data_IF_285285274407
#
_entry.id   IF_285285274407
#
_cell.length_a   1.000
_cell.length_b   1.000
_cell.length_c   1.000
_cell.angle_alpha   90.00
_cell.angle_beta   90.00
_cell.angle_gamma   90.00
#
_symmetry.space_group_name_H-M   'P 1'
#
loop_
_entity.id
_entity.type
_entity.pdbx_description
1 polymer ?
#
# COMPACT_ATOMS: atom_id res chain seq x y z
N UNK A 1 25.04 9.59 17.54
CA UNK A 1 23.89 10.01 16.59
C UNK A 1 23.81 8.78 16.08
N UNK A 2 25.06 8.03 15.57
CA UNK A 2 24.57 6.52 14.62
C UNK A 2 23.87 5.56 15.44
N UNK A 3 24.08 5.39 16.87
CA UNK A 3 22.75 4.81 17.20
C UNK A 3 21.37 5.30 16.75
N UNK A 4 21.27 6.15 17.23
CA UNK A 4 19.67 6.55 16.74
C UNK A 4 19.25 6.08 15.52
N UNK A 5 19.82 6.55 15.22
CA UNK A 5 19.75 6.67 13.23
C UNK A 5 19.75 5.04 13.17
N UNK A 6 19.76 3.75 13.64
CA UNK A 6 20.11 2.52 14.19
C UNK A 6 18.66 2.07 14.34
N UNK A 7 18.50 2.79 15.58
CA UNK A 7 17.00 2.28 16.78
C UNK A 7 16.10 3.18 15.40
N UNK A 8 15.63 4.00 14.79
CA UNK A 8 14.65 4.43 14.24
C UNK A 8 14.23 3.10 12.94
N UNK A 9 15.49 2.42 12.74
CA UNK A 9 15.59 1.46 11.44
C UNK A 9 14.89 0.60 12.05
N UNK A 10 15.29 0.13 13.57
CA UNK A 10 14.88 -1.14 13.71
C UNK A 10 14.10 -1.44 14.64
N UNK A 11 13.36 -0.32 15.25
CA UNK A 11 12.29 -0.40 16.37
C UNK A 11 11.08 -0.04 16.16
N UNK A 12 11.26 1.54 15.14
CA UNK A 12 10.05 2.22 14.92
C UNK A 12 9.66 1.54 13.25
N UNK A 13 10.30 1.96 12.37
CA UNK A 13 10.35 1.08 10.72
C UNK A 13 10.04 -0.17 10.85
N UNK A 14 9.31 -0.68 11.20
CA UNK A 14 9.25 -2.44 11.54
C UNK A 14 7.92 -2.97 10.36
N UNK A 15 7.59 -3.93 10.39
CA UNK A 15 6.67 -4.52 9.90
C UNK A 15 5.38 -4.44 9.88
N UNK A 16 5.17 -4.79 11.48
CA UNK A 16 3.83 -4.60 12.27
C UNK A 16 3.89 -3.57 13.53
N UNK A 17 3.95 -2.36 13.17
CA UNK A 17 4.14 -0.84 13.86
C UNK A 17 2.72 -1.06 14.13
N UNK A 18 1.95 -1.57 14.50
CA UNK A 18 0.59 -1.53 15.55
C UNK A 18 1.19 -2.05 16.87
N UNK A 19 2.33 -3.35 17.11
CA UNK A 19 2.36 -3.81 18.23
C UNK A 19 3.53 -2.98 18.43
N UNK A 20 4.02 -1.97 18.48
CA UNK A 20 4.72 -0.92 19.02
C UNK A 20 4.25 -0.27 20.52
N UNK A 21 2.36 -0.19 20.16
CA UNK A 21 1.83 0.27 21.38
C UNK A 21 1.64 -0.33 22.16
N UNK A 22 2.37 0.08 23.61
CA UNK A 22 1.74 -0.49 24.54
C UNK A 22 0.96 -1.57 25.12
N UNK A 23 1.16 -2.79 25.26
CA UNK A 23 -0.03 -3.46 25.87
C UNK A 23 -0.24 -4.33 24.53
N UNK A 24 -0.59 -4.17 23.36
CA UNK A 24 -0.65 -4.76 21.92
C UNK A 24 -0.43 -6.18 21.54
N UNK A 25 1.15 -6.20 21.96
CA UNK A 25 1.43 -7.44 21.50
C UNK A 25 1.27 -8.66 22.61
N UNK A 26 0.28 -8.66 23.35
CA UNK A 26 -0.73 -9.81 23.86
C UNK A 26 -1.08 -10.16 22.64
N UNK A 27 -2.02 -9.36 21.81
CA UNK A 27 -2.92 -9.76 21.12
C UNK A 27 -2.38 -10.87 19.73
N UNK A 28 -0.73 -10.40 19.39
CA UNK A 28 0.04 -10.70 18.38
C UNK A 28 -0.30 -12.65 18.15
N UNK A 29 -0.43 -12.74 16.79
CA UNK A 29 -0.71 -14.24 16.19
C UNK A 29 -1.91 -14.39 16.45
N UNK A 30 -3.11 -13.65 17.26
CA UNK A 30 -4.70 -13.59 16.90
C UNK A 30 -5.20 -13.11 15.90
N UNK A 31 -6.18 -13.65 15.66
CA UNK A 31 -7.05 -12.90 13.89
C UNK A 31 -7.39 -11.35 14.45
N UNK A 32 -7.96 -11.61 15.45
CA UNK A 32 -8.17 -9.92 15.56
C UNK A 32 -7.07 -9.00 15.85
N UNK A 33 -6.10 -9.49 16.96
CA UNK A 33 -5.01 -8.22 16.52
C UNK A 33 -3.94 -8.37 15.14
N UNK A 34 -3.91 -9.77 14.05
CA UNK A 34 -3.79 -9.76 13.07
C UNK A 34 -4.34 -8.98 12.11
N UNK A 35 -5.78 -8.71 12.53
CA UNK A 35 -6.74 -7.88 11.63
C UNK A 35 -6.30 -6.39 11.94
N UNK A 36 -6.27 -6.05 12.96
CA UNK A 36 -5.81 -4.35 13.53
C UNK A 36 -4.63 -4.21 13.29
N UNK A 37 -3.49 -4.83 13.17
CA UNK A 37 -1.90 -4.52 12.42
C UNK A 37 -2.18 -4.33 10.75
N UNK A 38 -3.37 -5.58 10.00
CA UNK A 38 -3.63 -5.27 8.49
C UNK A 38 -4.11 -3.77 8.44
N UNK A 39 -5.00 -3.46 9.24
CA UNK A 39 -5.79 -2.09 9.17
C UNK A 39 -4.87 -0.88 9.28
N UNK A 40 -4.14 -0.93 10.40
CA UNK A 40 -2.68 -0.08 10.76
C UNK A 40 -1.75 -0.08 9.18
N UNK A 41 -1.49 -1.38 9.14
CA UNK A 41 -0.24 -0.81 7.66
C UNK A 41 -1.29 -0.50 6.58
N UNK A 42 -2.26 -0.90 6.78
CA UNK A 42 -3.10 -0.37 5.01
C UNK A 42 -3.10 1.52 5.12
N UNK A 43 -3.45 2.20 6.14
CA UNK A 43 -3.12 3.60 6.17
C UNK A 43 -1.70 3.86 6.41
N UNK A 44 -0.83 3.24 7.21
CA UNK A 44 0.92 3.52 6.52
C UNK A 44 0.98 3.41 5.56
N UNK A 45 1.02 2.45 4.80
CA UNK A 45 1.32 2.34 3.32
C UNK A 45 0.63 3.18 2.25
N UNK A 46 0.00 4.06 2.53
CA UNK A 46 -0.94 5.06 1.59
C UNK A 46 -0.65 6.09 2.14
N UNK A 47 -0.27 6.76 3.36
CA UNK A 47 0.49 7.63 3.53
C UNK A 47 2.02 7.75 3.28
N UNK A 48 2.61 6.27 2.89
CA UNK A 48 4.13 6.24 2.62
C UNK A 48 4.03 6.92 1.40
N UNK A 49 3.27 6.59 0.67
CA UNK A 49 3.47 6.89 -0.91
C UNK A 49 3.05 8.27 -1.11
N UNK A 50 2.22 8.53 -0.81
CA UNK A 50 1.88 10.51 -0.29
C UNK A 50 2.80 11.13 0.29
N UNK A 51 3.35 11.00 1.59
CA UNK A 51 3.59 11.99 1.95
C UNK A 51 5.20 11.87 1.77
N UNK A 52 5.98 10.07 1.94
CA UNK A 52 7.69 9.51 1.94
C UNK A 52 7.86 9.63 0.40
N UNK A 53 6.73 9.65 -0.70
CA UNK A 53 7.51 9.67 -1.97
C UNK A 53 6.96 10.45 -2.47
N UNK A 54 5.76 10.50 -2.71
CA UNK A 54 4.99 11.35 -4.30
C UNK A 54 5.41 12.81 -3.44
N UNK A 55 5.39 13.18 -2.33
CA UNK A 55 5.84 14.81 -2.03
C UNK A 55 7.36 15.03 -1.50
N UNK A 56 8.32 14.01 -1.40
CA UNK A 56 9.15 13.88 -1.72
C UNK A 56 9.98 14.15 -3.08
N UNK A 57 9.59 13.73 -4.01
CA UNK A 57 10.24 13.76 -5.22
C UNK A 57 9.49 15.20 -5.54
N UNK A 58 8.11 16.07 -5.05
CA UNK A 58 7.58 16.96 -5.84
C UNK A 58 8.24 18.04 -4.78
N UNK A 59 8.58 18.16 -4.05
CA UNK A 59 8.91 19.22 -3.03
C UNK A 59 10.49 18.69 -1.94
N UNK A 60 11.33 18.31 -3.16
CA UNK A 60 12.51 17.62 -1.66
C UNK A 60 13.25 18.94 -1.09
N UNK A 61 13.65 18.80 -0.18
CA UNK A 61 14.31 19.49 0.96
C UNK A 61 15.65 19.41 -0.20
N UNK A 62 16.13 21.19 -0.07
CA UNK A 62 17.19 21.52 -0.75
C UNK A 62 18.82 20.46 -0.72
N UNK A 63 18.99 19.95 1.04
CA UNK A 63 20.02 19.34 1.41
C UNK A 63 20.04 17.75 0.89
N UNK A 64 19.10 17.16 0.48
CA UNK A 64 18.52 16.03 0.58
C UNK A 64 18.28 15.77 -0.74
N UNK A 65 17.93 16.50 -2.10
CA UNK A 65 17.65 16.90 -3.36
C UNK A 65 18.14 15.96 -4.65
N UNK A 66 19.40 15.88 -4.05
CA UNK A 66 20.27 14.79 -5.48
C UNK A 66 20.01 13.39 -5.17
N UNK A 67 19.98 13.15 -3.61
CA UNK A 67 19.95 11.86 -3.00
C UNK A 67 18.07 11.35 -3.37
N UNK A 68 17.20 12.04 -2.78
CA UNK A 68 16.03 12.25 -3.39
C UNK A 68 15.64 11.31 -4.59
N UNK A 69 16.04 12.11 -5.60
CA UNK A 69 16.10 12.38 -6.91
C UNK A 69 16.94 10.84 -7.42
N UNK A 70 18.04 11.05 -6.80
CA UNK A 70 18.72 9.43 -6.88
C UNK A 70 18.07 8.41 -6.63
N UNK A 71 17.64 8.40 -5.34
CA UNK A 71 17.08 6.79 -5.03
C UNK A 71 15.58 6.23 -5.79
N UNK A 72 15.17 7.61 -5.76
CA UNK A 72 14.00 7.11 -6.68
C UNK A 72 13.48 6.65 -8.13
N UNK A 73 14.52 7.52 -8.83
CA UNK A 73 15.43 6.87 -9.66
C UNK A 73 15.40 5.29 -9.97
N UNK A 74 16.67 5.35 -9.37
CA UNK A 74 17.19 3.85 -9.17
C UNK A 74 16.24 2.89 -8.82
N UNK A 75 15.35 3.07 -7.64
CA UNK A 75 14.33 2.16 -7.41
C UNK A 75 12.83 1.94 -8.11
N UNK A 76 12.88 3.40 -8.91
CA UNK A 76 11.18 2.87 -9.16
C UNK A 76 10.76 1.82 -9.85
N UNK A 77 11.41 0.72 -10.53
CA UNK A 77 10.71 -0.47 -10.99
C UNK A 77 10.52 -1.27 -9.64
N UNK A 78 10.82 -1.60 -8.51
CA UNK A 78 11.27 -2.18 -7.12
C UNK A 78 9.78 -1.47 -6.43
N UNK A 79 9.96 0.05 -6.72
CA UNK A 79 8.58 0.73 -5.92
C UNK A 79 7.24 0.44 -6.23
N UNK A 80 7.40 0.43 -8.01
CA UNK A 80 6.27 0.28 -8.98
C UNK A 80 5.75 -1.13 -8.44
N UNK A 81 6.54 -2.50 -8.46
CA UNK A 81 6.07 -3.64 -7.49
C UNK A 81 5.62 -3.72 -6.64
N UNK A 82 6.40 -3.18 -5.61
CA UNK A 82 6.07 -3.24 -3.99
C UNK A 82 4.73 -2.61 -3.59
N UNK A 83 4.30 -1.72 -4.61
CA UNK A 83 2.94 -0.81 -4.47
C UNK A 83 1.77 -1.48 -4.95
N UNK A 84 2.38 -2.41 -6.35
CA UNK A 84 0.88 -2.91 -7.04
C UNK A 84 0.87 -3.93 -5.91
N UNK A 85 1.46 -4.88 -5.36
CA UNK A 85 1.55 -6.21 -4.26
C UNK A 85 0.57 -5.22 -3.51
N UNK A 86 0.67 -4.25 -2.63
CA UNK A 86 0.38 -3.70 -1.60
C UNK A 86 -1.18 -3.26 -1.98
N UNK A 87 -1.50 -2.68 -3.13
CA UNK A 87 -2.90 -3.23 -3.59
C UNK A 87 -3.15 -4.23 -3.68
N UNK A 88 -2.86 -5.31 -4.55
CA UNK A 88 -3.59 -6.40 -4.45
C UNK A 88 -4.06 -7.20 -3.38
N UNK A 89 -3.23 -6.95 -2.35
CA UNK A 89 -3.70 -7.67 -0.77
C UNK A 89 -4.59 -6.77 0.19
N UNK A 90 -4.46 -5.35 -0.20
CA UNK A 90 -5.67 -5.10 0.44
C UNK A 90 -7.08 -5.38 -0.49
N UNK A 91 -6.76 -5.21 -1.57
CA UNK A 91 -8.17 -5.84 -2.64
C UNK A 91 -8.37 -7.34 -2.08
N UNK A 92 -7.24 -8.22 -2.17
CA UNK A 92 -7.63 -9.35 -1.71
C UNK A 92 -8.35 -9.89 0.07
N UNK A 93 -8.35 -8.97 0.66
CA UNK A 93 -8.63 -8.97 2.31
C UNK A 93 -9.97 -8.24 2.37
N UNK A 94 -11.25 -7.80 0.92
CA UNK A 94 -12.20 -7.42 0.80
C UNK A 94 -13.18 -8.24 1.26
N UNK A 95 -12.93 -9.58 1.46
CA UNK A 95 -14.42 -10.79 1.80
C UNK A 95 -14.45 -10.83 3.72
N UNK A 96 -14.47 -9.81 4.35
CA UNK A 96 -15.00 -9.86 5.50
C UNK A 96 -15.92 -8.59 5.17
N UNK A 97 -16.93 -8.56 5.11
CA UNK A 97 -18.28 -7.23 5.18
C UNK A 97 -17.95 -6.42 5.88
N UNK A 98 -17.38 -6.63 7.63
CA UNK A 98 -17.40 -5.37 8.59
C UNK A 98 -16.63 -5.01 8.55
N UNK A 99 -15.12 -5.19 8.48
CA UNK A 99 -14.03 -4.28 8.78
C UNK A 99 -13.24 -3.94 7.48
N UNK A 100 -13.54 -4.61 6.19
CA UNK A 100 -12.88 -3.95 5.14
C UNK A 100 -13.05 -2.68 4.92
N UNK A 101 -13.80 -2.08 5.30
CA UNK A 101 -14.01 -0.83 4.64
C UNK A 101 -13.07 0.24 4.77
N UNK A 102 -12.28 0.24 5.94
CA UNK A 102 -11.03 1.67 6.09
C UNK A 102 -10.21 0.55 5.13
N UNK A 103 -9.38 -0.22 4.82
CA UNK A 103 -8.83 -0.92 4.04
C UNK A 103 -9.23 -0.69 2.70
N UNK A 104 -10.47 -1.00 1.98
CA UNK A 104 -10.91 -0.42 1.05
C UNK A 104 -10.86 0.85 0.59
N UNK A 105 -11.63 1.92 1.53
CA UNK A 105 -10.69 3.60 1.67
C UNK A 105 -8.86 3.78 1.41
N UNK A 106 -8.52 3.36 1.94
CA UNK A 106 -7.17 3.03 2.09
C UNK A 106 -6.56 2.78 0.18
N UNK A 107 -6.88 1.33 0.29
CA UNK A 107 -6.50 1.26 -1.22
C UNK A 107 -7.12 1.98 -2.12
N UNK A 108 -8.09 2.19 -2.51
CA UNK A 108 -8.51 3.77 -3.31
C UNK A 108 -7.63 5.52 -2.96
N UNK A 109 -7.49 5.36 -1.55
CA UNK A 109 -6.22 6.44 -1.94
C UNK A 109 -5.11 5.95 -2.34
N UNK A 110 -4.35 4.79 -1.92
CA UNK A 110 -3.08 4.31 -2.45
C UNK A 110 -2.98 4.50 -3.90
N UNK A 111 -4.16 3.71 -4.60
CA UNK A 111 -4.32 3.79 -5.93
C UNK A 111 -4.24 5.03 -6.61
N UNK A 112 -4.83 6.02 -6.03
CA UNK A 112 -4.78 7.55 -6.61
C UNK A 112 -3.14 8.25 -6.77
N UNK A 113 -2.75 7.90 -5.03
CA UNK A 113 -1.37 8.05 -4.86
C UNK A 113 -0.26 8.00 -5.99
N UNK A 114 -0.57 6.47 -5.80
CA UNK A 114 0.41 5.21 -6.98
C UNK A 114 0.16 6.16 -8.66
N UNK A 115 -0.80 6.54 -9.04
CA UNK A 115 -0.84 6.83 -10.11
C UNK A 115 -0.07 8.47 -10.06
N UNK A 116 0.19 9.26 -9.19
CA UNK A 116 0.47 10.32 -9.46
C UNK A 116 1.82 10.75 -9.49
N UNK A 117 2.04 9.71 -8.51
CA UNK A 117 3.97 8.65 -8.25
C UNK A 117 4.16 8.42 -9.80
N UNK A 118 3.96 7.78 -10.30
CA UNK A 118 4.17 7.28 -11.81
C UNK A 118 4.03 8.51 -12.49
N UNK A 119 3.70 9.28 -12.69
CA UNK A 119 3.77 10.58 -13.35
C UNK A 119 4.69 11.12 -13.23
N UNK A 120 5.37 11.74 -12.05
CA UNK A 120 6.66 11.92 -10.79
C UNK A 120 8.02 10.74 -11.63
N UNK A 121 7.77 9.64 -11.48
CA UNK A 121 8.51 8.68 -12.12
C UNK A 121 9.26 9.48 -13.18
N UNK A 122 8.02 9.09 -14.22
CA UNK A 122 8.16 9.66 -15.81
C UNK A 122 9.02 11.03 -16.24
N UNK A 123 8.86 12.16 -14.79
CA UNK A 123 9.70 13.32 -15.16
C UNK A 123 11.18 13.13 -14.50
N UNK A 124 11.38 11.90 -13.91
CA UNK A 124 12.72 11.61 -13.53
C UNK A 124 13.63 11.80 -14.21
N UNK A 125 14.94 12.71 -14.62
CA UNK A 125 15.98 13.08 -14.72
C UNK A 125 16.58 11.82 -14.73
N UNK A 126 17.75 11.13 -15.61
CA UNK A 126 18.78 10.39 -15.48
C UNK A 126 20.02 10.52 -14.47
N UNK A 127 19.98 10.56 -13.32
CA UNK A 127 21.39 10.91 -12.37
C UNK A 127 22.65 10.99 -12.90
N UNK A 128 23.49 12.03 -12.90
CA UNK A 128 24.95 11.77 -13.59
C UNK A 128 25.57 10.70 -12.68
N UNK A 129 25.81 10.01 -13.87
CA UNK A 129 26.96 8.64 -13.97
C UNK A 129 26.31 7.81 -13.63
N UNK A 130 25.14 7.55 -14.30
CA UNK A 130 23.90 6.43 -13.99
C UNK A 130 24.12 6.24 -15.11
N UNK A 131 24.48 7.18 -16.69
CA UNK A 131 24.06 6.94 -18.07
C UNK A 131 24.09 5.31 -18.81
N UNK A 132 25.53 4.56 -18.25
CA UNK A 132 25.77 3.32 -18.31
C UNK A 132 24.52 2.57 -18.12
N UNK A 133 23.77 2.37 -16.94
CA UNK A 133 22.93 1.49 -16.53
C UNK A 133 21.38 1.51 -17.27
N UNK A 134 21.81 2.30 -17.67
CA UNK A 134 20.31 2.42 -18.72
C UNK A 134 20.00 1.42 -19.64
N UNK A 135 21.28 0.80 -20.39
CA UNK A 135 21.45 -0.42 -21.14
C UNK A 135 21.00 -1.57 -20.73
N UNK A 136 21.26 -1.67 -19.02
CA UNK A 136 20.88 -3.03 -18.34
C UNK A 136 19.44 -3.58 -18.30
N UNK A 137 18.82 -2.34 -17.76
CA UNK A 137 17.47 -1.74 -17.29
C UNK A 137 16.32 -2.20 -18.30
N UNK A 138 17.12 -2.82 -19.43
CA UNK A 138 15.89 -2.42 -20.66
C UNK A 138 15.75 -4.03 -21.49
N UNK A 139 16.55 -4.95 -20.78
CA UNK A 139 16.58 -6.32 -21.25
C UNK A 139 15.88 -7.14 -19.93
N UNK A 140 14.48 -7.22 -19.85
CA UNK A 140 13.29 -7.53 -19.16
C UNK A 140 12.67 -8.80 -19.94
N UNK A 141 13.09 -8.89 -21.54
CA UNK A 141 12.34 -10.00 -22.17
C UNK A 141 12.99 -11.57 -22.39
N UNK A 142 13.79 -11.90 -21.62
CA UNK A 142 14.44 -13.17 -21.14
C UNK A 142 13.94 -13.98 -20.23
N UNK A 143 12.88 -14.10 -19.89
CA UNK A 143 12.03 -14.80 -19.37
C UNK A 143 10.67 -15.49 -19.32
N UNK A 144 10.57 -15.89 -20.41
CA UNK A 144 9.35 -16.51 -21.17
C UNK A 144 10.00 -17.77 -21.66
N UNK A 145 10.10 -19.20 -21.09
CA UNK A 145 10.40 -20.53 -21.56
C UNK A 145 9.97 -21.50 -20.21
N UNK A 146 8.90 -21.78 -20.37
CA UNK A 146 8.68 -23.20 -19.40
C UNK A 146 8.62 -24.31 -20.29
N UNK A 147 8.48 -25.55 -19.76
CA UNK A 147 7.92 -26.44 -20.26
C UNK A 147 6.92 -27.48 -18.75
N UNK A 148 5.75 -27.23 -18.43
CA UNK A 148 4.98 -27.95 -17.94
C UNK A 148 5.21 -29.46 -17.86
N UNK A 149 4.75 -29.92 -16.86
CA UNK A 149 4.30 -32.03 -16.81
C UNK A 149 3.28 -31.81 -16.31
N UNK A 150 2.77 -32.48 -16.58
CA UNK A 150 1.39 -33.25 -16.13
C UNK A 150 1.84 -34.28 -14.84
N UNK A 151 0.50 -34.45 -14.17
CA UNK A 151 0.25 -35.44 -13.06
C UNK A 151 -0.54 -35.39 -11.66
N UNK A 152 -1.85 -35.47 -11.86
CA UNK A 152 -2.93 -37.00 -11.68
C UNK A 152 -3.17 -37.15 -10.25
N UNK A 153 -4.04 -36.81 -9.75
CA UNK A 153 -4.87 -36.93 -8.14
C UNK A 153 -5.09 -38.64 -8.13
N UNK A 154 -4.80 -39.22 -6.25
CA UNK A 154 -6.50 -39.51 -6.30
C UNK A 154 -6.91 -39.37 -5.27
N UNK A 155 -8.04 -39.84 -4.85
CA UNK A 155 -8.95 -39.31 -4.11
C UNK A 155 -9.18 -40.59 -2.42
N UNK A 156 -8.92 -39.86 -1.38
CA UNK A 156 -9.68 -40.83 -0.09
C UNK A 156 -10.49 -40.12 0.69
N UNK A 157 -11.37 -40.51 1.34
CA UNK A 157 -13.03 -40.49 1.56
C UNK A 157 -12.81 -39.80 3.08
N UNK A 158 -13.90 -38.98 3.55
CA UNK A 158 -14.91 -38.54 4.79
C UNK A 158 -14.69 -39.52 5.87
N UNK A 159 -15.31 -39.07 6.93
CA UNK A 159 -16.38 -38.65 7.28
C UNK A 159 -16.81 -36.77 8.18
N UNK A 160 -17.88 -36.54 8.07
CA UNK A 160 -18.90 -36.28 8.97
C UNK A 160 -18.75 -35.68 10.58
N UNK A 161 -18.67 -34.84 10.70
CA UNK A 161 -19.61 -34.48 11.91
C UNK A 161 -20.28 -32.96 12.11
N UNK A 162 -21.83 -32.98 12.03
CA UNK A 162 -22.91 -32.00 11.90
C UNK A 162 -22.93 -30.83 12.76
N UNK A 163 -23.19 -30.02 12.41
CA UNK A 163 -24.03 -28.79 13.54
C UNK A 163 -24.99 -27.85 12.72
N UNK A 164 -26.16 -27.59 13.34
CA UNK A 164 -27.57 -26.88 12.34
C UNK A 164 -27.28 -25.57 12.40
N UNK A 165 -28.21 -25.28 11.09
CA UNK A 165 -28.39 -23.49 10.88
C UNK A 165 -29.32 -22.50 11.62
N UNK A 166 -29.04 -21.16 11.19
CA UNK A 166 -29.99 -20.30 12.06
C UNK A 166 -29.65 -19.03 11.04
N UNK A 167 -31.27 -18.08 11.04
CA UNK A 167 -31.32 -17.80 9.83
C UNK A 167 -30.98 -15.99 9.74
N UNK A 168 -31.61 -15.66 8.13
CA UNK A 168 -31.03 -14.08 7.60
C UNK A 168 -32.11 -13.00 7.99
N UNK A 169 -31.30 -12.37 7.94
CA UNK A 169 -32.16 -10.28 8.07
C UNK A 169 -31.00 -9.87 7.80
N UNK A 170 -30.73 -8.60 7.34
CA UNK A 170 -32.02 -8.11 6.20
C UNK A 170 -31.11 -7.00 5.20
N UNK A 171 -31.71 -7.16 3.72
CA UNK A 171 -31.45 -6.42 2.50
C UNK A 171 -31.20 -5.30 3.04
N UNK A 172 -29.72 -3.71 3.02
CA UNK A 172 -30.04 -2.60 2.60
C UNK A 172 -29.56 -2.64 1.22
N UNK A 173 -30.22 -1.63 0.32
CA UNK A 173 -30.43 -1.56 -0.93
C UNK A 173 -29.46 -0.78 -1.49
N UNK A 174 -28.90 -0.80 -2.79
CA UNK A 174 -27.77 -0.33 -3.03
C UNK A 174 -27.78 1.22 -3.32
N UNK A 175 -28.93 2.13 -3.09
CA UNK A 175 -28.72 3.10 -3.22
C UNK A 175 -28.53 4.21 -2.17
N UNK A 176 -28.06 3.42 -1.11
CA UNK A 176 -27.34 4.17 0.47
C UNK A 176 -25.96 3.86 0.17
N UNK A 177 -25.31 3.24 -0.44
CA UNK A 177 -23.76 2.58 -0.77
C UNK A 177 -23.27 3.67 -1.87
N UNK A 178 -23.82 3.95 -3.22
CA UNK A 178 -23.40 5.30 -3.61
C UNK A 178 -23.10 6.80 -2.86
N UNK A 179 -24.36 6.92 -2.26
CA UNK A 179 -24.19 8.50 -1.64
C UNK A 179 -23.34 8.84 -0.78
N UNK A 180 -22.91 7.17 0.13
CA UNK A 180 -21.58 7.22 1.07
C UNK A 180 -20.21 7.08 0.54
N UNK A 181 -20.19 6.76 -0.66
CA UNK A 181 -18.81 6.63 -1.55
C UNK A 181 -18.83 7.93 -2.23
N UNK A 182 -20.07 8.79 -2.87
CA UNK A 182 -20.08 9.89 -3.22
C UNK A 182 -19.44 10.91 -1.61
N UNK A 183 -19.82 10.63 -0.76
CA UNK A 183 -19.85 11.65 0.26
C UNK A 183 -18.53 11.70 0.59
N UNK A 184 -17.53 10.35 0.66
CA UNK A 184 -16.55 9.92 1.15
C UNK A 184 -15.30 11.03 0.13
N UNK A 185 -15.52 10.49 -1.08
CA UNK A 185 -14.52 11.31 -2.13
C UNK A 185 -14.69 12.74 -1.81
N UNK A 186 -15.95 13.28 -1.81
CA UNK A 186 -16.27 14.83 -1.47
C UNK A 186 -15.39 15.22 -0.30
N UNK A 187 -15.31 14.48 0.85
CA UNK A 187 -14.52 14.89 2.29
C UNK A 187 -13.19 15.10 1.97
N UNK A 188 -12.35 14.02 0.83
CA UNK A 188 -11.01 13.96 0.66
C UNK A 188 -10.67 14.53 -0.28
N UNK A 189 -11.48 15.18 -1.26
CA UNK A 189 -10.97 16.65 -2.38
C UNK A 189 -11.30 18.02 -1.41
N UNK A 190 -11.94 17.69 -0.57
CA UNK A 190 -12.37 19.25 0.16
C UNK A 190 -11.05 19.28 0.88
N UNK A 191 -10.38 17.94 1.81
CA UNK A 191 -9.20 18.44 2.22
C UNK A 191 -8.00 18.71 1.20
N UNK A 192 -7.92 18.37 0.25
CA UNK A 192 -7.29 18.49 -0.90
C UNK A 192 -6.87 19.55 -1.35
N UNK A 193 -8.34 20.64 -1.72
CA UNK A 193 -8.50 21.84 -1.82
C UNK A 193 -7.86 23.07 -0.87
N UNK A 194 -8.24 22.58 0.57
CA UNK A 194 -8.45 23.58 1.39
C UNK A 194 -6.62 23.10 1.46
N UNK A 195 -5.44 22.12 1.40
CA UNK A 195 -4.20 22.15 1.50
C UNK A 195 -3.51 22.82 0.23
N UNK A 196 -4.15 22.79 -1.43
CA UNK A 196 -3.77 23.79 -2.15
C UNK A 196 -3.97 25.25 -1.86
N UNK A 197 -4.90 25.72 -1.02
CA UNK A 197 -5.20 27.37 -0.97
C UNK A 197 -4.32 28.05 0.11
N UNK A 198 -4.19 26.80 1.51
CA UNK A 198 -3.35 27.00 2.09
C UNK A 198 -1.43 27.17 1.64
N UNK A 199 -1.42 26.31 0.80
CA UNK A 199 0.32 25.97 0.22
C UNK A 199 0.16 27.70 -0.45
N UNK A 200 -1.10 27.68 -1.41
CA UNK A 200 -1.16 29.44 -2.19
C UNK A 200 -0.80 30.30 -1.67
N UNK A 201 -1.07 30.58 -0.31
CA UNK A 201 -0.98 31.73 0.86
C UNK A 201 0.13 31.72 1.63
N UNK A 202 1.03 30.70 1.04
CA UNK A 202 2.49 30.36 1.88
C UNK A 202 3.50 31.13 0.67
N UNK A 203 2.85 31.36 -0.07
CA UNK A 203 3.92 31.72 -1.56
C UNK A 203 3.89 33.90 -1.28
#
# INVERSE_FOLDING_TARGET
>A
MFQVLVSIQSLILVPEPYFNEPGYERSRGTPSGNQSSREYNSNICQASVKWAMLEQIRNPCPCFKEVIQTHFWIKRQEIVTQIEGWIADMEGQCGDRRTGRAISLNAMALKRHFRLLKEEFAKLKTPEGLDDLIDLTFDASCVANTPNSKESSPVVSTPTQSYVPFPPTSAATDAQKSAAEESALHEIDSDIEMEKMVSKVCE
#
